data_IF_779022534732
#
_entry.id   IF_779022534732
#
_cell.length_a   1.000
_cell.length_b   1.000
_cell.length_c   1.000
_cell.angle_alpha   90.00
_cell.angle_beta   90.00
_cell.angle_gamma   90.00
#
_symmetry.space_group_name_H-M   'P 1'
#
loop_
_entity.id
_entity.type
_entity.pdbx_description
1 polymer ?
#
# COMPACT_ATOMS: atom_id res chain seq x y z
N UNK A 1 10.20 10.81 7.14
CA UNK A 1 9.18 10.59 7.04
C UNK A 1 8.66 12.11 8.18
N UNK A 2 8.39 12.73 7.48
CA UNK A 2 7.63 13.94 8.34
C UNK A 2 6.34 13.46 9.19
N UNK A 3 6.32 13.44 10.12
CA UNK A 3 5.19 13.64 10.92
C UNK A 3 4.36 14.81 10.84
N UNK A 4 2.79 15.03 11.09
CA UNK A 4 1.70 15.77 11.47
C UNK A 4 2.48 16.67 12.34
N UNK A 5 3.62 16.78 12.91
CA UNK A 5 4.07 17.59 14.56
C UNK A 5 5.68 18.17 13.73
N UNK A 6 6.19 18.10 12.15
CA UNK A 6 7.50 18.21 11.95
C UNK A 6 8.85 17.64 12.33
N UNK A 7 8.96 16.77 12.73
CA UNK A 7 9.83 15.77 13.25
C UNK A 7 10.23 14.98 12.04
N UNK A 8 10.91 14.93 11.33
CA UNK A 8 12.04 13.96 9.98
C UNK A 8 12.43 13.15 10.66
N UNK A 9 11.86 11.65 10.42
CA UNK A 9 12.41 10.84 11.08
C UNK A 9 12.86 9.48 9.87
N UNK A 10 14.14 9.02 9.96
CA UNK A 10 14.21 8.31 8.85
C UNK A 10 13.25 7.17 8.64
N UNK A 11 13.57 6.69 6.83
CA UNK A 11 12.75 5.39 6.48
C UNK A 11 12.98 4.57 7.17
N UNK A 12 12.13 3.70 7.77
CA UNK A 12 12.04 2.25 8.28
C UNK A 12 11.46 1.47 7.54
N UNK A 13 11.72 0.35 7.13
CA UNK A 13 10.85 -0.89 6.58
C UNK A 13 10.11 -1.60 7.68
N UNK A 14 10.11 -1.49 8.93
CA UNK A 14 9.51 -2.45 10.03
C UNK A 14 8.40 -1.26 10.39
N UNK A 15 8.70 0.38 10.26
CA UNK A 15 6.96 0.97 9.86
C UNK A 15 6.55 0.35 8.89
N UNK A 16 6.82 0.35 7.59
CA UNK A 16 5.90 -0.27 6.73
C UNK A 16 5.24 -1.40 6.87
N UNK A 17 6.01 -2.64 7.16
CA UNK A 17 5.34 -3.97 7.88
C UNK A 17 4.20 -3.56 8.87
N UNK A 18 4.59 -2.66 9.77
CA UNK A 18 4.11 -2.51 10.70
C UNK A 18 2.15 -1.96 10.47
N UNK A 19 2.78 -0.59 9.31
CA UNK A 19 1.25 -0.42 9.16
C UNK A 19 0.41 -1.06 8.30
N UNK A 20 1.47 -1.97 7.55
CA UNK A 20 0.05 -2.90 6.65
C UNK A 20 -0.23 -4.62 7.18
N UNK A 21 0.43 -4.83 8.25
CA UNK A 21 0.29 -5.36 9.29
C UNK A 21 -1.07 -5.79 9.66
N UNK A 22 -1.87 -5.01 10.00
CA UNK A 22 -2.82 -4.73 10.33
C UNK A 22 -4.24 -5.10 9.17
N UNK A 23 -4.02 -4.93 7.75
CA UNK A 23 -4.37 -5.17 6.72
C UNK A 23 -4.60 -6.40 6.07
N UNK A 24 -3.19 -6.90 6.85
CA UNK A 24 -3.01 -8.56 6.27
C UNK A 24 -3.48 -9.22 6.93
N UNK A 25 -3.91 -9.03 8.41
CA UNK A 25 -4.62 -10.46 9.17
C UNK A 25 -5.73 -11.34 8.97
N UNK A 26 -5.27 -12.68 8.96
CA UNK A 26 -5.91 -13.36 7.99
C UNK A 26 -6.03 -13.96 7.00
N UNK A 27 -5.09 -13.42 6.26
CA UNK A 27 -4.80 -13.49 4.73
C UNK A 27 -3.52 -14.44 4.79
N UNK A 28 -3.50 -15.55 3.75
CA UNK A 28 -2.36 -15.39 3.54
C UNK A 28 -1.51 -15.31 3.16
N UNK A 29 -0.90 -14.10 3.66
CA UNK A 29 0.06 -13.38 3.74
C UNK A 29 1.54 -13.58 4.56
N UNK A 30 2.32 -13.68 4.47
CA UNK A 30 3.65 -14.03 5.22
C UNK A 30 4.46 -13.25 5.51
N UNK A 31 5.56 -13.12 6.58
CA UNK A 31 5.99 -11.98 6.81
C UNK A 31 7.11 -12.02 5.84
N UNK A 32 7.77 -12.63 4.86
CA UNK A 32 8.71 -13.09 4.36
C UNK A 32 8.00 -11.85 2.94
N UNK A 33 6.61 -12.29 2.57
CA UNK A 33 5.97 -11.49 1.90
C UNK A 33 5.55 -10.12 2.19
N UNK A 34 5.73 -9.58 3.18
CA UNK A 34 5.97 -8.24 4.09
C UNK A 34 7.14 -7.74 3.64
N UNK A 35 8.11 -8.13 4.27
CA UNK A 35 9.44 -8.05 3.69
C UNK A 35 9.68 -7.75 2.37
N UNK A 36 9.41 -8.41 1.46
CA UNK A 36 9.63 -8.06 0.02
C UNK A 36 8.57 -6.88 -0.33
N UNK A 37 7.45 -7.04 0.11
CA UNK A 37 6.55 -5.44 0.28
C UNK A 37 7.40 -4.16 0.34
N UNK A 38 8.33 -4.21 1.73
CA UNK A 38 8.17 -3.29 2.12
C UNK A 38 9.78 -2.68 1.76
N UNK A 39 10.65 -3.89 0.77
CA UNK A 39 11.63 -3.40 -0.05
C UNK A 39 11.09 -2.63 -1.54
N UNK A 40 10.14 -2.90 -2.36
CA UNK A 40 9.58 -2.91 -2.94
C UNK A 40 9.03 -1.10 -2.99
N UNK A 41 8.62 -0.91 -1.60
CA UNK A 41 8.02 0.52 -1.54
C UNK A 41 9.10 1.24 -1.27
N UNK A 42 10.21 0.98 -0.26
CA UNK A 42 11.52 1.33 -0.37
C UNK A 42 12.31 1.90 -1.79
N UNK A 43 12.08 0.90 -2.76
CA UNK A 43 13.17 1.05 -3.86
C UNK A 43 12.18 2.33 -4.64
N UNK A 44 10.71 1.98 -4.27
CA UNK A 44 9.94 3.39 -5.50
C UNK A 44 10.18 5.16 -4.60
N UNK A 45 10.15 4.77 -3.67
CA UNK A 45 10.37 5.79 -2.57
C UNK A 45 11.98 6.53 -2.81
N UNK A 46 12.91 5.70 -3.06
CA UNK A 46 14.40 5.93 -3.43
C UNK A 46 14.37 6.57 -4.87
N UNK A 47 13.52 5.77 -6.00
CA UNK A 47 14.09 6.19 -7.24
C UNK A 47 13.31 7.41 -7.74
N UNK A 48 12.09 8.33 -6.54
CA UNK A 48 11.72 9.68 -6.51
C UNK A 48 12.76 10.52 -6.70
N UNK A 49 13.94 10.25 -6.00
CA UNK A 49 14.98 11.39 -5.73
C UNK A 49 14.79 12.57 -4.47
N UNK A 50 13.85 12.45 -3.73
CA UNK A 50 13.08 13.35 -2.89
C UNK A 50 14.40 13.16 -1.61
N UNK A 51 14.65 14.30 -1.47
CA UNK A 51 15.28 14.14 -0.25
C UNK A 51 14.40 13.75 1.39
N UNK A 52 12.94 14.20 1.13
CA UNK A 52 12.34 13.85 2.04
C UNK A 52 10.67 13.70 1.16
N UNK A 53 10.18 12.49 2.35
CA UNK A 53 8.83 12.20 2.10
C UNK A 53 7.99 12.54 2.60
N UNK A 54 6.86 12.55 2.66
CA UNK A 54 5.61 12.70 3.33
C UNK A 54 5.41 11.79 3.96
N UNK A 55 4.73 11.29 5.46
CA UNK A 55 4.18 9.89 5.51
C UNK A 55 2.68 9.06 4.59
N UNK A 56 2.34 10.20 3.99
CA UNK A 56 1.55 9.99 3.24
C UNK A 56 1.75 9.25 2.22
N UNK A 57 2.75 10.09 1.63
CA UNK A 57 3.04 9.32 0.31
C UNK A 57 3.69 7.88 0.55
N UNK A 58 4.04 7.61 1.72
CA UNK A 58 4.74 6.10 1.82
C UNK A 58 3.10 5.59 2.22
N UNK A 59 2.40 5.37 2.85
CA UNK A 59 1.18 4.98 2.77
C UNK A 59 0.60 4.74 1.07
N UNK A 60 0.31 6.21 -0.10
CA UNK A 60 -0.09 5.63 -1.02
C UNK A 60 1.13 4.59 -2.00
N UNK A 61 2.60 4.91 -1.33
CA UNK A 61 3.51 3.91 -2.21
C UNK A 61 3.11 2.19 -1.89
N UNK A 62 2.20 2.08 -0.86
CA UNK A 62 2.18 0.40 -0.19
C UNK A 62 1.17 0.22 -1.15
N UNK A 63 0.13 0.91 -1.71
CA UNK A 63 -1.17 0.61 -1.79
C UNK A 63 -0.73 -0.53 -3.05
N UNK A 64 0.18 0.07 -4.15
CA UNK A 64 0.45 -1.14 -5.63
C UNK A 64 0.78 -2.00 -5.11
N UNK A 65 1.84 -2.45 -4.13
CA UNK A 65 2.07 -4.00 -4.42
C UNK A 65 1.68 -4.58 -3.03
N UNK A 66 0.78 -3.96 -2.21
CA UNK A 66 -0.55 -4.46 -1.70
C UNK A 66 -1.63 -5.32 -2.82
N UNK A 67 -1.60 -4.42 -3.32
CA UNK A 67 -2.96 -4.84 -4.35
C UNK A 67 -2.38 -6.19 -4.92
N UNK A 68 -1.38 -5.98 -5.35
CA UNK A 68 -0.89 -7.25 -6.34
C UNK A 68 -0.38 -8.11 -5.24
N UNK A 69 -0.31 -8.11 -3.89
CA UNK A 69 0.24 -9.37 -2.77
C UNK A 69 -1.27 -9.89 -2.87
N UNK A 70 -1.99 -8.89 -2.15
CA UNK A 70 -3.29 -9.73 -1.73
C UNK A 70 -4.37 -8.37 -1.97
N UNK A 71 -5.45 -8.53 -2.77
CA UNK A 71 -6.65 -7.27 -3.40
C UNK A 71 -7.67 -7.08 -1.57
N UNK A 72 -7.99 -7.96 -0.69
CA UNK A 72 -8.41 -8.11 0.26
C UNK A 72 -7.86 -7.28 1.25
N UNK A 73 -6.37 -7.02 1.32
CA UNK A 73 -5.83 -6.34 2.54
C UNK A 73 -5.55 -5.33 1.99
N UNK A 74 -5.24 -4.78 0.41
CA UNK A 74 -5.64 -3.77 -0.28
C UNK A 74 -6.75 -2.96 -0.05
N UNK A 75 -7.86 -3.65 -0.48
CA UNK A 75 -9.13 -3.15 0.03
C UNK A 75 -9.15 -2.88 1.72
N UNK A 76 -8.59 -3.06 2.48
CA UNK A 76 -8.87 -2.92 3.77
C UNK A 76 -7.78 -1.65 4.32
N UNK A 77 -6.86 -1.87 3.45
CA UNK A 77 -5.50 -0.54 3.33
C UNK A 77 -5.92 0.55 3.06
N UNK A 78 -6.48 0.87 1.52
CA UNK A 78 -6.86 1.45 1.04
C UNK A 78 -8.49 2.58 1.68
N UNK A 79 -8.76 1.86 2.27
CA UNK A 79 -10.26 2.32 3.02
C UNK A 79 -9.92 3.47 4.29
N UNK A 80 -8.62 3.25 4.96
CA UNK A 80 -8.11 4.13 5.77
C UNK A 80 -7.37 5.21 5.22
N UNK A 81 -6.47 4.63 4.12
CA UNK A 81 -5.56 5.98 3.28
C UNK A 81 -5.99 6.57 2.45
N UNK A 82 -7.14 6.05 2.02
CA UNK A 82 -7.99 6.90 1.13
C UNK A 82 -9.31 7.50 1.44
N UNK A 83 -9.19 7.31 2.75
CA UNK A 83 -10.32 7.52 3.11
C UNK A 83 -12.16 7.41 3.02
N UNK A 84 -12.61 5.86 2.82
CA UNK A 84 -13.58 5.65 2.28
C UNK A 84 -13.91 5.77 3.47
N UNK A 85 -15.60 6.47 2.90
CA UNK A 85 -16.65 6.61 3.71
C UNK A 85 -17.92 6.30 3.72
N UNK A 86 -18.15 5.39 2.16
CA UNK A 86 -19.33 5.08 1.33
C UNK A 86 -18.84 4.12 1.08
N UNK A 87 -20.08 3.03 1.02
CA UNK A 87 -20.06 1.79 0.02
C UNK A 87 -19.62 2.03 -1.55
N UNK A 88 -20.14 3.35 -2.09
CA UNK A 88 -19.80 3.70 -3.16
C UNK A 88 -18.05 3.75 -3.81
N UNK A 89 -17.34 4.18 -2.71
CA UNK A 89 -15.86 3.66 -2.23
C UNK A 89 -15.43 2.67 -2.79
N UNK A 90 -15.70 1.70 -2.17
CA UNK A 90 -15.66 0.17 -1.89
C UNK A 90 -16.09 -0.30 -3.50
N UNK A 91 -17.18 0.19 -3.95
CA UNK A 91 -17.27 -0.62 -5.29
C UNK A 91 -16.66 0.30 -6.14
N UNK A 92 -16.18 1.36 -6.58
CA UNK A 92 -15.43 1.89 -7.00
C UNK A 92 -13.89 1.59 -7.08
N UNK A 93 -13.01 1.06 -5.95
CA UNK A 93 -12.11 0.44 -5.71
C UNK A 93 -12.37 -1.06 -6.46
N UNK A 94 -13.35 -2.12 -6.00
CA UNK A 94 -13.58 -3.08 -6.52
C UNK A 94 -13.81 -2.63 -8.07
N UNK A 95 -14.59 -2.38 -8.49
CA UNK A 95 -14.30 -2.17 -10.17
C UNK A 95 -12.95 -1.78 -10.79
N UNK A 96 -11.98 -0.92 -9.62
CA UNK A 96 -10.60 -0.70 -10.57
C UNK A 96 -10.38 -2.40 -10.40
N UNK A 97 -10.37 -3.14 -9.43
CA UNK A 97 -9.44 -4.60 -9.48
C UNK A 97 -10.12 -5.14 -10.69
N UNK A 98 -11.20 -5.42 -10.50
CA UNK A 98 -12.00 -6.14 -11.84
C UNK A 98 -11.31 -5.90 -13.31
N UNK A 99 -10.98 -4.49 -13.63
CA UNK A 99 -10.68 -4.47 -15.07
C UNK A 99 -9.33 -4.26 -15.25
N UNK A 100 -8.51 -4.47 -13.71
CA UNK A 100 -6.80 -5.12 -13.96
C UNK A 100 -7.09 -6.48 -14.41
N UNK A 101 -7.88 -7.04 -13.63
CA UNK A 101 -8.08 -8.71 -14.36
C UNK A 101 -8.05 -9.18 -15.56
N UNK A 102 -9.11 -8.10 -15.76
CA UNK A 102 -9.36 -8.12 -17.37
C UNK A 102 -8.27 -7.97 -18.58
N UNK A 103 -7.70 -6.77 -17.96
CA UNK A 103 -6.27 -6.13 -19.19
C UNK A 103 -5.30 -7.74 -18.92
N UNK A 104 -5.27 -8.23 -17.73
CA UNK A 104 -4.15 -8.87 -17.68
C UNK A 104 -4.55 -10.84 -18.55
N UNK A 105 -5.84 -10.62 -18.41
CA UNK A 105 -6.25 -11.80 -19.14
C UNK A 105 -6.07 -11.66 -20.95
N UNK A 106 -6.24 -10.10 -21.36
CA UNK A 106 -6.26 -9.87 -22.45
C UNK A 106 -4.97 -10.08 -23.45
N UNK A 107 -3.82 -9.82 -22.49
CA UNK A 107 -2.17 -9.65 -23.15
C UNK A 107 -1.36 -11.50 -22.73
N UNK A 108 -2.68 -12.03 -22.66
CA UNK A 108 -1.68 -13.82 -22.50
C UNK A 108 -2.28 -14.53 -24.07
#
# INVERSE_FOLDING_TARGET
MIKRNGVVEPFSREKIVSGVRKACQGRPVTDTDLAVLAQRVEETIRATGAAQIEANDIGLAILTPLRELDEVAYLRFASVYQGFDSLDDFEAAITLLRVDHESSETTS
#
